data_IF_073605154990
#
_entry.id   IF_073605154990
#
_cell.length_a   1.000
_cell.length_b   1.000
_cell.length_c   1.000
_cell.angle_alpha   90.00
_cell.angle_beta   90.00
_cell.angle_gamma   90.00
#
_symmetry.space_group_name_H-M   'P 1'
#
loop_
_entity.id
_entity.type
_entity.pdbx_description
1 polymer ?
#
# COMPACT_ATOMS: atom_id res chain seq x y z
N UNK A 1 32.62 -48.52 -5.92
CA UNK A 1 32.27 -47.31 -6.30
C UNK A 1 31.83 -46.31 -4.15
N UNK A 2 32.38 -44.97 -4.36
CA UNK A 2 32.02 -44.62 -2.85
C UNK A 2 31.13 -43.66 -2.68
N UNK A 3 30.30 -44.16 -2.47
CA UNK A 3 28.67 -43.44 -2.21
C UNK A 3 29.33 -42.12 -1.66
N UNK A 4 29.28 -41.08 -2.24
CA UNK A 4 29.11 -39.44 -1.90
C UNK A 4 28.05 -39.23 -0.95
N UNK A 5 28.24 -39.11 0.42
CA UNK A 5 27.99 -38.68 1.36
C UNK A 5 27.42 -36.59 1.46
N UNK A 6 26.70 -36.52 0.70
CA UNK A 6 25.80 -35.13 0.81
C UNK A 6 25.92 -34.67 2.53
N UNK A 7 26.38 -34.38 2.71
CA UNK A 7 26.53 -33.47 4.19
C UNK A 7 25.31 -32.74 4.37
N UNK A 8 24.70 -32.18 5.10
CA UNK A 8 23.30 -31.25 4.90
C UNK A 8 24.60 -29.53 4.72
N UNK A 9 23.82 -29.53 3.33
CA UNK A 9 24.27 -27.62 2.78
C UNK A 9 24.34 -27.22 4.03
N UNK A 10 25.07 -25.82 4.15
CA UNK A 10 25.48 -25.11 4.60
C UNK A 10 24.07 -24.18 5.12
N UNK A 11 23.91 -23.62 6.29
CA UNK A 11 22.54 -22.65 6.41
C UNK A 11 23.11 -21.32 5.56
N UNK A 12 22.94 -21.08 4.48
CA UNK A 12 23.66 -19.37 4.32
C UNK A 12 22.85 -18.71 4.94
N UNK A 13 23.71 -17.18 5.64
CA UNK A 13 23.37 -16.19 5.88
C UNK A 13 21.78 -15.46 5.43
N UNK A 14 20.87 -15.35 5.83
CA UNK A 14 20.50 -14.46 4.51
C UNK A 14 20.94 -13.11 4.32
N UNK A 15 21.27 -12.77 3.24
CA UNK A 15 22.00 -11.05 2.54
C UNK A 15 21.63 -9.90 3.98
N UNK A 16 22.51 -9.27 4.40
CA UNK A 16 22.38 -7.91 4.81
C UNK A 16 21.43 -7.28 4.02
N UNK A 17 20.90 -7.56 2.54
CA UNK A 17 20.18 -6.29 1.77
C UNK A 17 18.34 -6.91 1.81
N UNK A 18 18.78 -7.76 2.55
CA UNK A 18 17.26 -8.55 2.44
C UNK A 18 16.69 -7.56 3.86
N UNK A 19 17.33 -7.17 4.81
CA UNK A 19 16.70 -6.21 6.41
C UNK A 19 16.40 -4.99 5.68
N UNK A 20 17.28 -4.87 4.58
CA UNK A 20 16.96 -3.01 4.28
C UNK A 20 15.93 -2.61 3.78
N UNK A 21 15.41 -4.00 2.97
CA UNK A 21 13.91 -3.93 2.07
C UNK A 21 12.77 -3.87 2.86
N UNK A 22 12.76 -4.19 4.34
CA UNK A 22 12.17 -4.02 5.68
C UNK A 22 11.86 -2.64 6.26
N UNK A 23 12.95 -1.84 6.46
CA UNK A 23 13.27 -0.68 6.49
C UNK A 23 11.86 0.13 6.83
N UNK A 24 11.54 0.48 5.60
CA UNK A 24 10.26 1.64 5.07
C UNK A 24 8.67 0.34 5.77
N UNK A 25 8.54 -0.25 5.53
CA UNK A 25 7.42 -0.91 5.80
C UNK A 25 7.53 -1.26 7.90
N UNK A 26 8.59 -1.56 8.18
CA UNK A 26 8.92 -1.50 9.63
C UNK A 26 8.59 -0.26 9.99
N UNK A 27 9.02 0.96 9.48
CA UNK A 27 9.55 2.10 10.20
C UNK A 27 7.76 3.04 9.99
N UNK A 28 6.92 2.48 8.72
CA UNK A 28 5.51 3.43 8.66
C UNK A 28 4.86 2.30 9.71
N UNK A 29 4.66 1.17 9.83
CA UNK A 29 3.94 0.41 11.16
C UNK A 29 4.56 1.06 12.41
N UNK A 30 5.54 1.84 12.79
CA UNK A 30 5.97 1.77 13.76
C UNK A 30 5.52 3.93 13.79
N UNK A 31 5.66 4.31 12.69
CA UNK A 31 4.89 5.46 12.49
C UNK A 31 3.25 5.71 13.30
N UNK A 32 2.06 5.25 12.13
CA UNK A 32 0.93 4.65 12.19
C UNK A 32 0.70 4.38 13.75
N UNK A 33 1.39 3.43 14.71
CA UNK A 33 1.14 2.97 15.81
C UNK A 33 1.14 4.33 16.71
N UNK A 34 2.35 5.06 16.60
CA UNK A 34 2.76 6.21 17.41
C UNK A 34 2.01 7.31 17.13
N UNK A 35 1.56 7.26 15.99
CA UNK A 35 0.37 8.46 15.48
C UNK A 35 -1.07 8.06 16.67
N UNK A 36 -1.11 6.72 16.24
CA UNK A 36 -2.52 6.25 17.13
C UNK A 36 -2.32 6.43 18.75
N UNK A 37 -1.17 6.36 19.22
CA UNK A 37 -0.82 6.52 20.62
C UNK A 37 -1.45 7.79 21.34
N UNK A 38 -1.21 9.03 20.08
CA UNK A 38 -1.31 10.29 20.07
C UNK A 38 -2.62 10.71 20.30
N UNK A 39 -4.16 9.56 19.99
CA UNK A 39 -5.53 10.54 19.82
C UNK A 39 -5.98 11.29 19.18
N UNK A 40 -7.27 11.72 19.44
CA UNK A 40 -8.02 12.43 18.72
C UNK A 40 -6.83 13.73 18.43
N UNK A 41 -6.22 14.60 19.10
CA UNK A 41 -5.76 16.00 18.70
C UNK A 41 -4.97 15.31 17.40
N UNK A 42 -4.30 14.25 17.47
CA UNK A 42 -2.99 13.84 16.50
C UNK A 42 -4.18 13.70 15.46
N UNK A 43 -4.95 13.32 15.52
CA UNK A 43 -6.16 12.39 14.41
C UNK A 43 -6.98 13.54 13.49
N UNK A 44 -7.44 14.37 14.73
CA UNK A 44 -7.67 15.76 14.17
C UNK A 44 -6.63 16.72 13.07
N UNK A 45 -5.41 17.00 13.44
CA UNK A 45 -4.84 17.79 12.95
C UNK A 45 -4.13 16.98 11.82
N UNK A 46 -4.03 15.76 11.02
CA UNK A 46 -3.95 15.07 10.17
C UNK A 46 -4.69 14.21 9.38
N UNK A 47 -5.55 13.92 9.56
CA UNK A 47 -7.44 13.33 9.04
C UNK A 47 -7.79 14.23 7.78
N UNK A 48 -7.58 13.77 6.68
CA UNK A 48 -8.24 14.34 5.85
C UNK A 48 -9.47 15.24 5.91
N UNK A 49 -9.56 16.28 5.66
CA UNK A 49 -10.81 16.96 5.90
C UNK A 49 -10.98 18.21 4.77
N UNK A 50 -11.66 17.81 3.93
CA UNK A 50 -12.53 18.17 2.49
C UNK A 50 -11.63 19.91 2.28
N UNK A 51 -12.46 20.71 3.23
CA UNK A 51 -12.90 22.14 3.38
C UNK A 51 -11.05 22.69 3.68
N UNK A 52 -10.34 22.31 4.90
CA UNK A 52 -9.40 22.34 5.21
C UNK A 52 -8.63 22.67 3.95
N UNK A 53 -8.59 21.20 3.27
CA UNK A 53 -7.83 20.59 1.76
C UNK A 53 -7.76 21.90 0.72
N UNK A 54 -8.94 22.18 0.15
CA UNK A 54 -9.35 22.99 -0.09
C UNK A 54 -9.12 24.37 0.19
N UNK A 55 -8.82 24.94 1.45
CA UNK A 55 -8.39 26.02 2.39
C UNK A 55 -6.74 26.07 2.25
N UNK A 56 -6.18 24.86 1.67
CA UNK A 56 -4.62 24.95 1.25
C UNK A 56 -3.71 24.47 2.64
N UNK A 57 -4.64 23.27 3.08
CA UNK A 57 -3.80 22.16 4.14
C UNK A 57 -3.81 21.37 3.32
N UNK A 58 -2.79 21.21 2.19
CA UNK A 58 -2.44 20.00 0.95
C UNK A 58 -1.55 18.80 1.71
N UNK A 59 -1.18 19.00 2.94
CA UNK A 59 -0.53 18.26 4.05
C UNK A 59 -1.05 16.68 3.56
N UNK A 60 -2.68 17.40 4.63
CA UNK A 60 -3.90 16.31 4.64
C UNK A 60 -3.89 15.34 3.67
N UNK A 61 -3.27 15.70 1.98
CA UNK A 61 -3.49 14.67 1.22
C UNK A 61 -2.21 13.52 1.38
N UNK A 62 -1.73 13.43 2.36
CA UNK A 62 -0.46 13.01 2.63
C UNK A 62 -0.71 11.97 3.79
N UNK A 63 -0.91 13.15 5.03
CA UNK A 63 -1.02 12.83 6.08
C UNK A 63 -2.47 11.98 6.78
N UNK A 64 -3.17 11.65 6.07
CA UNK A 64 -4.61 11.10 6.34
C UNK A 64 -4.23 9.74 5.88
N UNK A 65 -3.31 9.27 5.26
CA UNK A 65 -3.00 8.02 5.51
C UNK A 65 -2.05 7.18 6.58
N UNK A 66 -1.86 8.04 7.78
CA UNK A 66 -1.15 7.50 9.03
C UNK A 66 -2.04 7.53 10.01
N UNK A 67 -3.13 8.09 10.19
CA UNK A 67 -4.05 8.00 10.96
C UNK A 67 -4.82 7.21 10.80
N UNK A 68 -5.80 6.65 11.92
CA UNK A 68 -6.78 5.84 11.80
C UNK A 68 -8.04 6.20 12.97
N UNK A 69 -9.38 5.48 12.73
CA UNK A 69 -10.35 6.04 13.39
C UNK A 69 -10.15 5.29 14.61
N UNK A 70 -9.65 4.42 15.03
CA UNK A 70 -9.58 3.42 15.93
C UNK A 70 -8.38 2.49 16.53
N UNK A 71 -8.10 1.61 17.18
CA UNK A 71 -6.76 1.09 17.46
C UNK A 71 -6.98 -0.09 16.76
N UNK A 72 -8.15 -1.18 16.20
CA UNK A 72 -8.42 -2.16 15.55
C UNK A 72 -8.08 -2.01 14.29
N UNK A 73 -8.66 -0.40 13.70
CA UNK A 73 -8.51 0.06 11.97
C UNK A 73 -7.12 0.27 12.03
N UNK A 74 -6.12 0.79 13.29
CA UNK A 74 -4.69 0.67 12.61
C UNK A 74 -4.01 -0.45 13.03
N UNK A 75 -3.91 -1.40 14.10
CA UNK A 75 -3.88 -3.09 13.91
C UNK A 75 -4.32 -3.96 12.63
N UNK A 76 -5.21 -3.45 11.99
CA UNK A 76 -5.57 -4.43 10.95
C UNK A 76 -4.92 -3.50 9.71
N UNK A 77 -4.53 -2.10 10.08
CA UNK A 77 -3.53 -1.70 8.49
C UNK A 77 -1.95 -2.07 8.93
N UNK A 78 -1.43 -2.05 9.85
CA UNK A 78 -0.05 -2.52 10.37
C UNK A 78 0.25 -4.04 9.90
N UNK A 79 -1.19 -4.92 10.43
CA UNK A 79 -0.88 -6.35 9.80
C UNK A 79 -0.85 -6.05 8.35
N UNK A 80 -1.72 -5.46 7.85
CA UNK A 80 -1.98 -6.27 6.30
C UNK A 80 -0.66 -5.49 5.42
N UNK A 81 0.14 -4.48 6.41
CA UNK A 81 1.47 -3.29 5.95
C UNK A 81 2.21 -4.75 6.05
N UNK A 82 2.41 -6.01 6.97
CA UNK A 82 3.16 -6.82 7.53
C UNK A 82 3.00 -7.79 6.16
N UNK A 83 1.97 -8.06 6.28
CA UNK A 83 1.60 -9.70 5.34
C UNK A 83 2.06 -8.92 3.41
N UNK A 84 1.70 -7.81 3.16
CA UNK A 84 2.14 -6.75 1.80
C UNK A 84 3.75 -7.25 2.09
N UNK A 85 4.31 -6.64 2.57
CA UNK A 85 5.76 -6.86 2.72
C UNK A 85 6.90 -8.29 2.98
N UNK A 86 6.13 -9.51 3.37
CA UNK A 86 6.18 -10.83 3.82
C UNK A 86 6.30 -10.76 2.32
N UNK A 87 4.99 -11.18 1.82
CA UNK A 87 4.42 -11.01 0.03
C UNK A 87 5.43 -10.56 -1.22
N UNK A 88 5.92 -9.19 -0.76
CA UNK A 88 7.10 -8.80 -1.23
C UNK A 88 8.35 -9.23 -1.88
N UNK A 89 8.59 -10.34 -0.36
CA UNK A 89 9.72 -10.97 -0.51
C UNK A 89 11.16 -10.77 -0.46
N UNK A 90 11.54 -9.66 -0.21
CA UNK A 90 12.79 -8.88 -0.76
C UNK A 90 12.84 -8.36 -2.20
N UNK A 91 11.97 -8.62 -2.73
CA UNK A 91 11.96 -7.88 -4.64
C UNK A 91 12.31 -6.46 -4.39
N UNK A 92 11.82 -5.97 -3.84
CA UNK A 92 11.85 -3.94 -3.40
C UNK A 92 12.42 -3.70 -2.58
N UNK A 93 13.27 -2.74 -3.46
CA UNK A 93 14.05 -2.26 -1.94
C UNK A 93 13.26 -0.55 -1.87
N UNK A 94 14.33 -0.10 0.22
CA UNK A 94 13.49 0.61 0.65
C UNK A 94 13.30 2.01 -0.10
N UNK A 95 13.77 2.42 -1.79
CA UNK A 95 13.45 3.52 -2.09
C UNK A 95 12.57 3.01 -3.17
N UNK A 96 12.17 2.57 -3.53
CA UNK A 96 10.77 2.19 -4.61
C UNK A 96 9.81 1.69 -3.30
N UNK A 97 9.72 1.29 -2.21
CA UNK A 97 9.00 1.21 -0.93
C UNK A 97 8.09 2.79 -0.98
N UNK A 98 9.45 3.78 -0.31
CA UNK A 98 9.09 5.13 -0.23
C UNK A 98 8.49 5.58 -1.45
N UNK A 99 8.74 5.43 -3.00
CA UNK A 99 8.23 5.98 -3.74
C UNK A 99 6.96 5.36 -3.96
N UNK A 100 6.89 4.21 -4.01
CA UNK A 100 5.37 3.47 -3.86
C UNK A 100 4.52 4.16 -3.03
N UNK A 101 5.03 4.52 -2.25
CA UNK A 101 3.70 4.83 -0.85
C UNK A 101 3.31 6.15 -0.66
N UNK A 102 4.72 6.94 -1.03
CA UNK A 102 4.22 8.64 -1.53
C UNK A 102 3.05 8.88 -3.01
N UNK A 103 3.67 8.28 -3.93
CA UNK A 103 3.14 8.26 -5.06
C UNK A 103 1.31 7.52 -4.72
N UNK A 104 1.25 6.53 -4.26
CA UNK A 104 -0.11 6.07 -3.53
C UNK A 104 -1.08 7.12 -2.62
N UNK A 105 -0.20 7.54 -1.89
CA UNK A 105 -1.12 8.38 -0.86
C UNK A 105 -1.66 9.45 -1.36
N UNK A 106 -0.33 10.54 -2.19
CA UNK A 106 -0.77 11.89 -3.21
C UNK A 106 -1.41 11.14 -4.23
N UNK A 107 -1.68 10.25 -4.76
CA UNK A 107 -2.61 9.96 -5.80
C UNK A 107 -4.20 9.98 -5.10
N UNK A 108 -4.25 8.80 -3.97
CA UNK A 108 -5.42 8.72 -3.86
C UNK A 108 -5.99 9.80 -2.78
N UNK A 109 -5.35 10.56 -2.21
CA UNK A 109 -5.80 11.91 -2.28
C UNK A 109 -6.22 12.94 -2.65
N UNK A 110 -5.43 13.08 -4.11
CA UNK A 110 -5.77 13.61 -5.23
C UNK A 110 -7.33 12.76 -5.76
N UNK A 111 -7.26 11.72 -5.73
CA UNK A 111 -8.26 11.23 -6.59
C UNK A 111 -9.81 11.92 -5.12
N UNK A 112 -9.48 11.49 -4.02
CA UNK A 112 -10.53 12.26 -3.24
C UNK A 112 -11.01 13.33 -3.17
N UNK A 113 -10.80 14.35 -3.34
CA UNK A 113 -10.53 15.44 -3.82
C UNK A 113 -11.56 15.50 -5.19
N UNK A 114 -11.05 14.76 -5.92
CA UNK A 114 -11.16 14.99 -7.61
C UNK A 114 -12.59 14.61 -8.12
N UNK A 115 -12.86 13.72 -7.25
CA UNK A 115 -13.51 12.13 -7.99
C UNK A 115 -15.04 12.01 -6.69
N UNK A 116 -14.93 12.10 -5.48
CA UNK A 116 -15.75 12.20 -4.18
C UNK A 116 -16.01 13.52 -3.56
N UNK A 117 -16.49 14.25 -3.84
CA UNK A 117 -16.80 15.78 -3.85
C UNK A 117 -17.63 15.61 -2.61
N UNK A 118 -18.66 14.37 -1.79
CA UNK A 118 -18.98 13.85 -0.87
C UNK A 118 -18.38 13.53 0.48
N UNK A 119 -17.24 13.17 0.14
CA UNK A 119 -15.97 12.47 0.80
C UNK A 119 -15.04 14.23 2.00
N UNK A 120 -16.32 14.29 2.90
CA UNK A 120 -15.82 15.41 3.42
C UNK A 120 -14.36 14.48 4.53
N UNK A 121 -14.56 13.54 4.89
CA UNK A 121 -13.29 13.40 6.19
C UNK A 121 -12.54 11.74 5.10
N UNK A 122 -11.74 11.85 5.88
CA UNK A 122 -11.05 10.04 5.50
C UNK A 122 -9.46 10.24 6.17
N UNK A 123 -9.41 8.85 7.06
CA UNK A 123 -8.37 8.65 7.02
C UNK A 123 -8.07 7.12 7.32
N UNK A 124 -6.92 6.51 7.47
CA UNK A 124 -6.68 5.28 7.34
C UNK A 124 -5.26 4.86 6.46
N UNK A 125 -4.72 3.82 6.44
CA UNK A 125 -3.93 3.25 5.32
C UNK A 125 -4.13 2.68 4.12
N UNK A 126 -5.45 2.15 4.55
CA UNK A 126 -6.02 0.52 3.72
C UNK A 126 -5.87 1.70 2.15
N UNK A 127 -6.00 2.78 1.85
CA UNK A 127 -6.50 2.98 0.27
C UNK A 127 -4.72 2.67 -0.02
N UNK A 128 -3.93 3.43 0.65
CA UNK A 128 -2.84 2.89 0.11
C UNK A 128 -2.27 1.31 0.53
N UNK A 129 -2.63 0.82 1.02
CA UNK A 129 -2.27 -0.69 1.19
C UNK A 129 -3.10 -1.43 0.60
N UNK A 130 -3.92 -1.58 -0.18
CA UNK A 130 -5.09 -2.10 -1.70
C UNK A 130 -3.79 -2.14 -2.69
N UNK A 131 -3.29 -0.43 -2.82
CA UNK A 131 -2.55 -0.38 -4.30
C UNK A 131 -0.90 -0.96 -3.93
N UNK A 132 -0.70 -1.11 -2.71
CA UNK A 132 0.72 -1.92 -2.14
C UNK A 132 1.00 -3.09 -2.64
N UNK A 133 -0.35 -3.97 -2.49
CA UNK A 133 -0.75 -4.79 -2.56
C UNK A 133 -0.99 -5.48 -4.56
N UNK A 134 -1.28 -4.56 -4.79
CA UNK A 134 -1.32 -4.28 -6.52
C UNK A 134 0.01 -4.60 -7.39
N UNK A 135 0.71 -3.28 -6.71
CA UNK A 135 2.03 -2.82 -6.92
C UNK A 135 3.22 -3.78 -6.56
N UNK A 136 2.72 -4.73 -5.61
CA UNK A 136 3.79 -5.74 -5.28
C UNK A 136 3.34 -7.20 -6.08
N UNK A 137 2.41 -7.62 -6.33
CA UNK A 137 1.45 -8.45 -6.74
C UNK A 137 1.43 -8.87 -8.55
N UNK A 138 0.88 -7.89 -8.91
CA UNK A 138 0.80 -7.80 -10.47
C UNK A 138 1.85 -8.20 -11.24
N UNK A 139 3.26 -7.57 -10.68
CA UNK A 139 4.34 -7.69 -12.09
C UNK A 139 4.87 -9.17 -11.33
N UNK A 140 4.61 -9.88 -10.41
CA UNK A 140 4.87 -11.60 -9.73
C UNK A 140 3.64 -12.31 -10.38
N UNK A 141 2.53 -11.99 -10.42
CA UNK A 141 1.22 -12.26 -11.59
C UNK A 141 1.54 -12.82 -12.86
N UNK A 142 1.91 -11.73 -13.22
CA UNK A 142 2.35 -11.39 -15.21
C UNK A 142 3.63 -12.52 -15.10
N UNK A 143 4.63 -13.05 -14.39
CA UNK A 143 5.32 -14.32 -14.20
C UNK A 143 5.11 -15.40 -13.82
N UNK A 144 3.95 -15.32 -13.72
CA UNK A 144 3.03 -17.02 -13.76
C UNK A 144 3.08 -17.30 -12.27
N UNK A 145 3.34 -16.40 -11.25
CA UNK A 145 3.45 -17.28 -9.86
C UNK A 145 1.53 -17.10 -9.36
N UNK A 146 1.55 -18.40 -8.72
CA UNK A 146 -0.25 -18.80 -8.94
C UNK A 146 -0.23 -18.26 -7.09
N UNK A 147 0.37 -18.22 -6.80
CA UNK A 147 0.11 -17.93 -5.43
C UNK A 147 -0.19 -15.90 -5.56
N UNK A 148 0.61 -15.18 -6.09
CA UNK A 148 0.48 -13.74 -6.71
C UNK A 148 -0.68 -13.68 -7.36
N UNK A 149 -1.25 -14.42 -8.28
CA UNK A 149 -2.66 -14.37 -8.71
C UNK A 149 -3.92 -14.59 -7.53
N UNK A 150 -3.68 -15.27 -7.15
CA UNK A 150 -4.57 -15.97 -6.03
C UNK A 150 -4.89 -14.78 -5.46
N UNK A 151 -3.94 -14.11 -4.55
CA UNK A 151 -3.61 -12.82 -3.95
C UNK A 151 -4.32 -11.76 -4.37
N UNK A 152 -4.14 -11.65 -5.64
CA UNK A 152 -4.33 -10.36 -6.81
C UNK A 152 -5.87 -10.34 -6.98
N UNK A 153 -6.27 -11.49 -7.40
CA UNK A 153 -8.22 -11.82 -7.92
C UNK A 153 -8.92 -11.55 -6.22
N UNK A 154 -8.07 -12.31 -4.94
CA UNK A 154 -8.83 -12.05 -3.48
C UNK A 154 -8.91 -10.48 -3.36
N UNK A 155 -8.24 -9.97 -3.55
CA UNK A 155 -8.03 -8.16 -3.59
C UNK A 155 -8.83 -7.49 -4.35
N UNK A 156 -8.52 -7.84 -5.79
CA UNK A 156 -9.77 -7.44 -6.46
C UNK A 156 -11.36 -7.60 -6.55
N UNK A 157 -11.62 -8.76 -5.78
CA UNK A 157 -13.04 -9.18 -5.69
C UNK A 157 -13.53 -8.55 -4.02
N UNK A 158 -12.42 -8.25 -3.46
CA UNK A 158 -12.97 -7.47 -2.33
C UNK A 158 -13.39 -5.93 -2.28
N UNK A 159 -11.79 -5.15 -3.20
CA UNK A 159 -12.47 -4.17 -3.79
C UNK A 159 -14.22 -3.98 -4.61
N UNK A 160 -14.18 -4.68 -5.49
CA UNK A 160 -15.91 -5.12 -6.07
C UNK A 160 -16.58 -5.69 -5.25
N UNK A 161 -17.01 -6.38 -4.12
CA UNK A 161 -17.88 -6.83 -2.97
C UNK A 161 -17.75 -5.63 -1.94
N UNK A 162 -16.59 -5.00 -1.65
CA UNK A 162 -16.99 -3.45 -0.69
C UNK A 162 -17.91 -2.45 -1.86
N UNK A 163 -17.63 -2.41 -3.25
CA UNK A 163 -18.63 -0.95 -4.30
C UNK A 163 -19.95 -1.13 -4.19
N UNK A 164 -20.69 -2.76 -3.70
CA UNK A 164 -21.79 -3.24 -3.87
C UNK A 164 -22.47 -3.54 -2.42
N UNK A 165 -21.31 -3.95 -1.27
CA UNK A 165 -22.26 -4.26 -0.16
C UNK A 165 -21.28 -3.00 0.75
N UNK A 166 -22.32 -1.86 1.28
CA UNK A 166 -21.50 -1.12 2.50
C UNK A 166 -21.37 -2.38 3.72
N UNK A 167 -20.66 -1.54 4.07
CA UNK A 167 -20.24 -2.07 5.80
C UNK A 167 -20.85 -2.49 6.93
N UNK A 168 -21.26 -3.58 7.08
CA UNK A 168 -21.78 -3.74 8.55
C UNK A 168 -21.75 -2.50 9.82
N UNK A 169 -23.14 -2.78 10.50
CA UNK A 169 -22.85 -1.97 11.84
C UNK A 169 -21.98 -3.02 12.75
N UNK A 170 -21.61 -4.26 12.50
CA UNK A 170 -20.48 -4.78 13.56
C UNK A 170 -19.17 -4.20 13.00
N UNK A 171 -18.62 -4.20 11.75
CA UNK A 171 -17.65 -3.43 11.01
C UNK A 171 -17.49 -2.00 11.51
N UNK A 172 -18.44 -1.25 10.96
CA UNK A 172 -18.14 0.38 11.59
C UNK A 172 -17.57 0.30 13.07
N UNK A 173 -18.43 -0.42 13.91
CA UNK A 173 -18.05 -0.63 15.45
C UNK A 173 -16.64 -0.96 15.69
N UNK A 174 -16.41 -1.96 15.27
CA UNK A 174 -15.22 -2.46 15.40
C UNK A 174 -13.79 -1.36 14.88
N UNK A 175 -14.16 -0.60 13.83
CA UNK A 175 -13.35 0.34 13.19
C UNK A 175 -12.95 1.40 13.77
N UNK A 176 -14.33 1.73 14.05
CA UNK A 176 -14.65 3.10 14.68
C UNK A 176 -15.27 4.33 14.09
N UNK A 177 -16.13 3.47 12.85
CA UNK A 177 -16.80 4.32 11.82
C UNK A 177 -16.64 4.75 10.67
N UNK A 178 -17.19 5.24 9.46
CA UNK A 178 -17.65 4.64 7.79
C UNK A 178 -15.97 4.88 7.34
N UNK A 179 -16.08 3.47 6.79
CA UNK A 179 -14.59 2.47 5.88
C UNK A 179 -15.11 3.53 4.62
N UNK A 180 -14.13 4.75 3.80
CA UNK A 180 -14.09 5.28 2.62
C UNK A 180 -13.52 3.82 1.27
N UNK A 181 -14.76 3.25 1.03
CA UNK A 181 -14.80 2.30 0.14
C UNK A 181 -13.82 2.79 -1.77
N UNK A 182 -14.52 3.80 -1.66
CA UNK A 182 -13.29 4.44 -2.88
C UNK A 182 -12.07 4.61 -2.66
N UNK A 183 -11.86 5.05 -1.69
CA UNK A 183 -10.15 5.42 -1.43
C UNK A 183 -9.07 3.57 -1.62
N UNK A 184 -10.10 2.53 -1.31
CA UNK A 184 -9.50 1.61 -1.57
C UNK A 184 -9.03 1.35 -3.56
N UNK A 185 -10.61 1.53 -4.14
CA UNK A 185 -10.44 1.58 -5.63
C UNK A 185 -9.47 2.59 -6.09
N UNK A 186 -9.40 3.85 -5.42
CA UNK A 186 -8.14 4.46 -6.24
C UNK A 186 -6.64 4.46 -5.65
N UNK A 187 -6.22 3.44 -4.63
CA UNK A 187 -5.31 3.32 -4.54
C UNK A 187 -5.06 1.68 -5.28
N UNK A 188 -5.67 1.08 -5.55
CA UNK A 188 -5.47 0.48 -6.91
C UNK A 188 -5.57 0.80 -8.12
N UNK A 189 -6.20 1.90 -8.73
CA UNK A 189 -5.83 2.81 -9.70
C UNK A 189 -4.67 3.20 -9.74
N UNK A 190 -4.43 4.02 -8.78
CA UNK A 190 -2.97 4.64 -8.83
C UNK A 190 -1.81 3.22 -9.04
N UNK A 191 -1.84 2.05 -8.32
CA UNK A 191 -0.74 1.49 -8.23
C UNK A 191 -0.91 0.39 -9.66
N UNK A 192 -1.50 0.27 -10.50
CA UNK A 192 -2.08 -0.25 -11.70
C UNK A 192 -1.44 0.63 -12.46
N UNK A 193 -1.62 2.01 -12.57
CA UNK A 193 -0.91 3.34 -13.14
C UNK A 193 1.05 3.38 -13.03
N UNK A 194 0.87 3.14 -11.64
CA UNK A 194 2.24 3.23 -11.57
C UNK A 194 3.34 1.58 -12.13
N UNK A 195 2.38 0.83 -12.38
CA UNK A 195 3.03 -0.42 -12.77
C UNK A 195 3.17 -0.49 -14.35
N UNK A 196 2.43 -0.23 -14.77
CA UNK A 196 2.41 0.59 -15.91
C UNK A 196 3.45 1.50 -16.70
N UNK A 197 3.18 2.31 -15.71
CA UNK A 197 4.70 3.13 -16.24
C UNK A 197 5.87 3.25 -15.52
N UNK A 198 6.15 1.79 -14.71
CA UNK A 198 6.94 1.36 -14.71
C UNK A 198 7.61 0.24 -15.50
N UNK A 199 6.64 -0.29 -16.40
CA UNK A 199 6.63 -1.54 -17.47
C UNK A 199 7.21 -0.92 -18.60
N UNK A 200 6.83 0.59 -18.79
CA UNK A 200 6.47 1.15 -20.20
C UNK A 200 8.15 2.23 -20.22
N UNK A 201 8.21 2.63 -18.99
CA UNK A 201 9.67 3.06 -19.21
C UNK A 201 11.11 2.55 -19.32
N UNK A 202 11.09 1.11 -19.37
CA UNK A 202 12.49 0.68 -19.75
C UNK A 202 12.69 0.39 -21.52
N UNK A 203 11.64 0.08 -21.79
CA UNK A 203 11.31 -0.05 -23.19
C UNK A 203 11.21 1.26 -24.10
N UNK A 204 11.08 2.32 -23.35
CA UNK A 204 11.23 3.78 -23.66
C UNK A 204 12.20 3.89 -23.66
N UNK A 205 13.04 4.00 -22.99
CA UNK A 205 14.50 3.99 -22.57
C UNK A 205 15.18 3.60 -24.12
N UNK A 206 15.44 2.27 -24.17
CA UNK A 206 16.01 1.72 -25.03
C UNK A 206 15.62 1.92 -26.24
N UNK A 207 14.46 2.69 -27.08
CA UNK A 207 13.79 2.72 -27.81
C UNK A 207 14.54 4.39 -28.50
N UNK A 208 14.70 5.09 -27.21
CA UNK A 208 15.28 6.07 -27.55
C UNK A 208 17.05 5.70 -27.79
N UNK A 209 17.53 5.14 -26.72
CA UNK A 209 18.76 4.72 -26.55
C UNK A 209 19.44 4.15 -28.44
N UNK A 210 18.60 3.58 -28.86
CA UNK A 210 18.75 2.82 -30.41
C UNK A 210 18.25 4.01 -31.27
N UNK A 211 17.58 4.87 -31.15
CA UNK A 211 17.05 6.00 -32.05
C UNK A 211 18.51 7.23 -32.74
N UNK A 212 19.27 6.84 -31.55
CA UNK A 212 20.32 8.20 -30.87
C UNK A 212 21.89 7.37 -31.59
N UNK A 213 21.57 5.90 -31.92
CA UNK A 213 22.84 4.91 -32.55
C UNK A 213 23.34 4.31 -33.89
#
# INVERSE_FOLDING_TARGET
>A
MPESLNGPRPVQPLPLRSFANWLVPVALACLVLALQAGGEPVYEALRYERAAVLGGQYWRLLSAHAVHLGWAHCLMNAGGLALCAALAAGTRNWCAWATAIVVLAIGVGILLVAASPEATNYAGLSGVLYGLFIWVLAPRAWRGDRVAWIVLVAVIARIGWQMFHPPSDAQRALIGGEVMVEAHLYGALCALALCLWQGAWPRLRRARDGAEA
#
